data_IF_764634404405
#
_entry.id   IF_764634404405
#
_cell.length_a   1.000
_cell.length_b   1.000
_cell.length_c   1.000
_cell.angle_alpha   90.00
_cell.angle_beta   90.00
_cell.angle_gamma   90.00
#
_symmetry.space_group_name_H-M   'P 1'
#
loop_
_entity.id
_entity.type
_entity.pdbx_description
1 polymer ?
#
# COMPACT_ATOMS: atom_id res chain seq x y z
N UNK A 1 1.72 3.93 4.92
CA UNK A 1 2.57 2.71 4.33
C UNK A 1 1.79 1.45 3.52
N UNK A 2 1.26 0.97 4.01
CA UNK A 2 0.29 -0.34 4.04
C UNK A 2 -0.42 0.16 2.15
N UNK A 3 -1.43 1.16 2.34
CA UNK A 3 -1.87 1.74 1.08
C UNK A 3 -0.65 2.43 -0.36
N UNK A 4 -0.15 2.91 0.51
CA UNK A 4 0.54 4.07 -0.35
C UNK A 4 2.22 3.10 -0.90
N UNK A 5 2.56 2.18 -0.75
CA UNK A 5 4.00 1.31 -0.80
C UNK A 5 3.84 1.11 -2.35
N UNK A 6 4.94 0.96 -3.38
CA UNK A 6 4.90 0.85 -4.55
C UNK A 6 5.51 -0.77 -4.61
N UNK A 7 5.94 -1.42 -3.92
CA UNK A 7 5.82 -2.96 -3.42
C UNK A 7 4.53 -3.52 -2.69
N UNK A 8 4.16 -4.65 -2.48
CA UNK A 8 2.89 -5.52 -2.17
C UNK A 8 3.89 -5.36 -0.58
N UNK A 9 2.89 -5.04 0.28
CA UNK A 9 2.78 -5.25 0.92
C UNK A 9 2.69 -6.69 2.04
N UNK A 10 4.00 -6.94 2.91
CA UNK A 10 4.07 -8.21 3.75
C UNK A 10 3.77 -7.74 5.51
N UNK A 11 2.68 -8.34 5.66
CA UNK A 11 2.48 -7.80 7.52
C UNK A 11 2.41 -8.78 8.32
N UNK A 12 3.65 -8.60 9.01
CA UNK A 12 3.69 -9.19 10.62
C UNK A 12 2.65 -9.20 11.08
N UNK A 13 1.53 -10.20 11.45
CA UNK A 13 0.23 -9.54 12.18
C UNK A 13 -0.27 -11.13 12.89
N UNK A 14 0.42 -11.71 13.85
CA UNK A 14 0.47 -12.77 14.97
C UNK A 14 -1.17 -12.13 15.64
N UNK A 15 -2.08 -11.61 15.61
CA UNK A 15 -3.37 -11.40 16.32
C UNK A 15 -4.16 -11.22 15.29
N UNK A 16 -4.12 -10.99 13.76
CA UNK A 16 -5.26 -10.74 12.94
C UNK A 16 -5.67 -9.41 12.66
N UNK A 17 -5.28 -8.81 13.10
CA UNK A 17 -5.40 -6.89 13.36
C UNK A 17 -5.45 -6.25 12.05
N UNK A 18 -4.16 -6.39 11.81
CA UNK A 18 -3.54 -5.89 10.13
C UNK A 18 -4.48 -6.79 8.74
N UNK A 19 -4.81 -8.17 9.11
CA UNK A 19 -6.20 -8.58 8.02
C UNK A 19 -6.96 -8.09 8.20
N UNK A 20 -7.80 -8.02 9.91
CA UNK A 20 -9.21 -7.65 9.79
C UNK A 20 -9.56 -6.17 9.13
N UNK A 21 -8.49 -5.25 9.33
CA UNK A 21 -8.50 -4.29 8.97
C UNK A 21 -8.46 -4.04 7.12
N UNK A 22 -7.48 -4.63 6.40
CA UNK A 22 -7.33 -5.16 5.50
C UNK A 22 -8.86 -5.71 4.68
N UNK A 23 -9.81 -6.41 5.50
CA UNK A 23 -10.80 -6.90 4.53
C UNK A 23 -11.93 -6.00 4.83
N UNK A 24 -11.90 -4.85 5.96
CA UNK A 24 -12.93 -3.68 6.08
C UNK A 24 -12.57 -3.17 5.17
N UNK A 25 -11.16 -2.69 4.80
CA UNK A 25 -10.97 -1.23 4.38
C UNK A 25 -11.10 -1.45 2.63
N UNK A 26 -10.97 -2.63 2.16
CA UNK A 26 -11.49 -3.74 1.31
C UNK A 26 -12.46 -4.24 0.76
N UNK A 27 -13.36 -3.85 1.23
CA UNK A 27 -14.82 -4.96 1.30
C UNK A 27 -15.32 -5.19 0.42
N UNK A 28 -15.35 -3.75 -0.47
CA UNK A 28 -16.06 -3.36 -1.62
C UNK A 28 -14.83 -3.96 -3.25
N UNK A 29 -13.68 -4.39 -3.06
CA UNK A 29 -12.83 -4.88 -3.76
C UNK A 29 -12.44 -6.28 -3.75
N UNK A 30 -13.24 -6.74 -2.49
CA UNK A 30 -13.22 -8.14 -2.28
C UNK A 30 -14.00 -9.16 -2.57
N UNK A 31 -14.13 -10.21 -3.04
CA UNK A 31 -15.36 -11.60 -3.50
C UNK A 31 -14.98 -12.32 -2.80
N UNK A 32 -16.06 -12.91 -2.07
CA UNK A 32 -16.56 -13.60 -0.66
C UNK A 32 -16.13 -14.62 -1.36
N UNK A 33 -14.86 -15.66 -0.70
CA UNK A 33 -14.57 -16.98 -1.49
C UNK A 33 -13.54 -16.67 -2.46
N UNK A 34 -12.79 -15.52 -2.51
CA UNK A 34 -11.94 -15.67 -3.74
C UNK A 34 -10.89 -14.67 -3.74
N UNK A 35 -11.23 -13.71 -2.63
CA UNK A 35 -9.94 -12.88 -2.51
C UNK A 35 -9.02 -13.02 -1.07
N UNK A 36 -9.42 -14.26 -0.63
CA UNK A 36 -8.74 -14.90 0.98
C UNK A 36 -8.20 -16.41 0.40
N UNK A 37 -7.51 -16.30 0.50
CA UNK A 37 -6.59 -17.73 0.33
C UNK A 37 -5.04 -17.93 1.19
N UNK A 38 -4.62 -19.59 1.28
CA UNK A 38 -3.15 -19.21 1.17
C UNK A 38 -2.49 -20.36 0.32
N UNK A 39 -1.00 -20.25 -0.17
CA UNK A 39 -0.04 -20.51 -0.69
C UNK A 39 -0.71 -22.00 -1.02
N UNK A 40 -0.80 -23.15 0.18
CA UNK A 40 -1.17 -24.31 -0.04
C UNK A 40 -2.31 -24.91 -0.52
N UNK A 41 -3.21 -23.73 -1.24
CA UNK A 41 -4.79 -24.22 -1.33
C UNK A 41 -4.21 -24.52 -3.06
N UNK A 42 -4.93 -26.08 -3.77
CA UNK A 42 -4.50 -26.20 -4.83
C UNK A 42 -5.26 -25.49 -6.03
N UNK A 43 -6.06 -24.65 -5.68
CA UNK A 43 -6.76 -23.98 -6.61
C UNK A 43 -6.17 -22.67 -6.15
N UNK A 44 -5.02 -22.20 -5.98
CA UNK A 44 -4.67 -20.72 -5.73
C UNK A 44 -4.09 -20.28 -7.09
N UNK A 45 -3.96 -20.60 -8.11
CA UNK A 45 -3.29 -20.12 -9.51
C UNK A 45 -4.49 -19.77 -10.08
N UNK A 46 -5.00 -20.79 -10.33
CA UNK A 46 -7.12 -20.61 -10.97
C UNK A 46 -7.75 -20.10 -10.53
N UNK A 47 -7.99 -20.22 -9.55
CA UNK A 47 -9.25 -19.75 -8.61
C UNK A 47 -9.20 -18.18 -7.96
N UNK A 48 -8.16 -18.26 -7.67
CA UNK A 48 -7.95 -16.93 -6.50
C UNK A 48 -7.53 -15.96 -7.21
N UNK A 49 -6.10 -16.16 -7.64
CA UNK A 49 -4.66 -15.29 -8.10
C UNK A 49 -5.26 -14.90 -10.02
N UNK A 50 -5.01 -16.03 -10.52
CA UNK A 50 -5.94 -15.31 -11.69
C UNK A 50 -6.97 -14.66 -11.58
N UNK A 51 -8.33 -14.80 -11.00
CA UNK A 51 -9.58 -14.21 -10.60
C UNK A 51 -9.22 -12.71 -10.14
N UNK A 52 -8.49 -12.86 -9.03
CA UNK A 52 -8.33 -11.56 -8.74
C UNK A 52 -7.14 -10.54 -9.74
N UNK A 53 -6.51 -10.91 -10.64
CA UNK A 53 -5.40 -10.30 -11.47
C UNK A 53 -6.74 -9.67 -12.17
N UNK A 54 -7.45 -10.60 -13.07
CA UNK A 54 -8.75 -10.10 -14.89
C UNK A 54 -9.30 -9.22 -13.52
N UNK A 55 -9.73 -9.31 -12.82
CA UNK A 55 -10.59 -8.04 -11.98
C UNK A 55 -10.96 -7.16 -11.64
N UNK A 56 -9.20 -6.74 -11.29
CA UNK A 56 -8.76 -5.93 -10.39
C UNK A 56 -9.00 -5.57 -8.96
N UNK A 57 -9.32 -7.30 -8.28
CA UNK A 57 -9.39 -7.26 -6.93
C UNK A 57 -9.00 -7.22 -6.23
N UNK A 58 -8.78 -6.97 -4.81
CA UNK A 58 -7.91 -7.24 -3.81
C UNK A 58 -7.62 -8.73 -3.52
N UNK A 59 -6.28 -9.35 -3.35
CA UNK A 59 -5.88 -10.96 -2.65
C UNK A 59 -5.25 -10.73 -1.36
N UNK A 60 -6.01 -11.40 -0.50
CA UNK A 60 -5.43 -11.42 0.51
C UNK A 60 -4.31 -13.10 0.72
N UNK A 61 -3.20 -12.99 0.87
CA UNK A 61 -2.65 -14.75 0.57
C UNK A 61 -2.05 -14.50 2.71
N UNK A 62 -2.84 -15.37 3.07
CA UNK A 62 -2.60 -16.06 4.63
C UNK A 62 -1.21 -16.95 4.63
N UNK A 63 -0.97 -16.98 5.71
CA UNK A 63 0.14 -18.16 6.25
C UNK A 63 1.43 -17.59 5.60
N UNK A 64 2.09 -16.57 5.52
CA UNK A 64 3.46 -16.48 4.56
C UNK A 64 4.59 -16.95 6.25
N UNK A 65 5.39 -17.45 6.13
CA UNK A 65 6.12 -17.91 7.34
C UNK A 65 8.20 -17.41 6.74
N UNK A 66 8.50 -18.24 6.09
CA UNK A 66 10.03 -17.92 5.80
C UNK A 66 9.99 -17.53 4.27
N UNK A 67 8.77 -17.93 3.13
CA UNK A 67 9.72 -17.79 2.04
C UNK A 67 8.27 -17.84 1.19
N UNK A 68 7.98 -17.32 -0.28
CA UNK A 68 7.15 -17.69 -1.14
C UNK A 68 7.04 -18.28 -2.23
N UNK A 69 6.60 -19.41 -3.04
CA UNK A 69 6.29 -19.99 -3.63
C UNK A 69 7.21 -19.35 -5.05
N UNK A 70 8.21 -18.92 -6.00
CA UNK A 70 8.36 -18.68 -6.91
C UNK A 70 7.82 -18.36 -7.98
N UNK A 71 6.40 -18.79 -8.30
CA UNK A 71 5.52 -18.45 -9.26
C UNK A 71 5.33 -17.22 -8.59
N UNK A 72 4.83 -16.77 -7.71
CA UNK A 72 4.56 -15.32 -7.49
C UNK A 72 5.55 -14.37 -7.94
N UNK A 73 7.18 -14.44 -8.02
CA UNK A 73 7.72 -13.76 -8.34
C UNK A 73 7.47 -12.60 -9.42
N UNK A 74 6.93 -13.08 -10.68
CA UNK A 74 6.24 -12.31 -11.68
C UNK A 74 5.66 -11.00 -11.15
N UNK A 75 4.72 -11.48 -10.40
CA UNK A 75 3.72 -10.42 -9.61
C UNK A 75 4.80 -9.73 -8.58
N UNK A 76 5.03 -10.21 -7.88
CA UNK A 76 5.90 -9.20 -6.55
C UNK A 76 6.68 -8.59 -7.48
N UNK A 77 7.26 -8.80 -8.14
CA UNK A 77 8.15 -7.72 -9.43
C UNK A 77 7.12 -6.93 -10.07
N UNK A 78 6.03 -7.30 -10.76
CA UNK A 78 5.46 -6.47 -10.93
C UNK A 78 5.78 -6.42 -12.94
N UNK A 79 6.33 -8.02 -12.96
CA UNK A 79 6.62 -7.73 -14.12
C UNK A 79 5.80 -8.02 -15.95
N UNK A 80 4.87 -6.90 -15.51
CA UNK A 80 3.85 -6.33 -16.31
C UNK A 80 3.81 -6.07 -17.80
N UNK A 81 3.76 -7.10 -18.96
CA UNK A 81 3.27 -6.60 -20.37
C UNK A 81 2.93 -6.13 -20.70
N UNK A 82 2.85 -4.61 -21.02
CA UNK A 82 1.54 -3.71 -21.94
C UNK A 82 1.72 -4.01 -23.18
N UNK A 83 0.21 -4.29 -23.74
CA UNK A 83 -0.04 -4.21 -25.25
C UNK A 83 -1.32 -3.78 -25.32
N UNK A 84 -1.12 -2.73 -25.55
CA UNK A 84 -2.57 -2.03 -26.40
C UNK A 84 -3.30 -1.30 -25.06
N UNK A 85 -2.87 -0.92 -24.28
CA UNK A 85 -3.68 -0.74 -23.02
C UNK A 85 -4.07 -1.69 -22.26
N UNK A 86 -3.73 -3.19 -22.56
CA UNK A 86 -3.72 -4.53 -22.03
C UNK A 86 -2.95 -4.93 -21.18
N UNK A 87 -2.73 -4.94 -19.41
CA UNK A 87 -1.35 -5.52 -19.12
C UNK A 87 -1.79 -6.83 -19.11
N UNK A 88 -0.62 -7.78 -19.63
CA UNK A 88 -0.24 -8.89 -19.34
C UNK A 88 0.58 -9.43 -18.50
N UNK A 89 0.71 -10.35 -17.34
CA UNK A 89 1.64 -11.12 -16.62
C UNK A 89 1.75 -12.55 -16.76
N UNK A 90 3.25 -13.18 -16.81
CA UNK A 90 3.20 -14.74 -16.62
C UNK A 90 3.34 -15.46 -15.75
N UNK A 91 2.37 -16.05 -15.26
CA UNK A 91 2.30 -16.88 -13.97
C UNK A 91 2.65 -18.27 -14.05
N UNK A 92 3.53 -18.98 -13.91
CA UNK A 92 3.52 -20.62 -13.55
C UNK A 92 3.82 -21.22 -14.87
N UNK A 93 3.85 -20.22 -16.20
CA UNK A 93 3.98 -20.61 -17.33
C UNK A 93 2.62 -20.51 -18.11
N UNK A 94 1.52 -19.68 -17.10
CA UNK A 94 0.55 -19.29 -17.74
C UNK A 94 0.33 -17.78 -18.27
N UNK A 95 -0.05 -17.15 -19.72
CA UNK A 95 -0.20 -15.69 -19.19
C UNK A 95 -1.62 -15.37 -18.79
N UNK A 96 -1.59 -14.19 -18.10
CA UNK A 96 -2.61 -13.83 -17.02
C UNK A 96 -2.63 -12.20 -17.76
N UNK A 97 -4.43 -12.13 -17.91
CA UNK A 97 -4.89 -10.55 -18.06
C UNK A 97 -4.12 -9.64 -16.55
N UNK A 98 -4.31 -9.02 -16.46
CA UNK A 98 -3.61 -8.03 -15.55
C UNK A 98 -4.30 -6.73 -15.61
N UNK A 99 -5.26 -6.20 -14.64
CA UNK A 99 -5.90 -4.91 -13.86
C UNK A 99 -5.29 -4.01 -13.25
N UNK A 100 -4.82 -2.70 -13.63
CA UNK A 100 -4.40 -1.66 -12.84
C UNK A 100 -4.77 -1.91 -11.04
N UNK A 101 -6.04 -1.75 -11.29
CA UNK A 101 -6.82 -1.44 -9.67
C UNK A 101 -6.61 -2.61 -8.89
N UNK A 102 -5.83 -4.22 -9.07
CA UNK A 102 -5.61 -5.02 -8.88
C UNK A 102 -4.05 -4.83 -7.56
N UNK A 103 -4.60 -5.07 -6.18
CA UNK A 103 -4.03 -5.19 -5.00
C UNK A 103 -3.41 -6.77 -4.50
N UNK A 104 -2.05 -6.88 -3.70
CA UNK A 104 -2.62 -7.87 -3.14
C UNK A 104 -1.80 -7.55 -1.54
N UNK A 105 -1.94 -8.33 -1.16
CA UNK A 105 -1.77 -8.47 0.34
C UNK A 105 -0.83 -9.75 1.37
N UNK A 106 -0.06 -9.89 1.66
CA UNK A 106 1.00 -11.00 2.47
C UNK A 106 0.96 -10.78 3.46
N UNK A 107 0.43 -11.77 4.28
CA UNK A 107 0.11 -11.81 6.14
C UNK A 107 0.76 -13.36 6.47
N UNK A 108 2.18 -12.85 7.74
CA UNK A 108 2.64 -13.83 8.35
C UNK A 108 1.44 -13.80 9.48
N UNK A 109 1.81 -15.12 10.20
CA UNK A 109 1.13 -15.52 11.88
C UNK A 109 2.15 -15.32 12.95
N UNK A 110 3.86 -15.34 12.48
CA UNK A 110 4.41 -15.83 13.48
C UNK A 110 5.20 -14.36 14.29
N UNK A 111 5.13 -14.32 15.36
CA UNK A 111 5.49 -12.75 15.99
C UNK A 111 6.87 -12.77 15.58
N UNK A 112 7.65 -13.40 15.26
CA UNK A 112 8.94 -13.17 14.92
C UNK A 112 9.87 -13.75 13.74
N UNK A 113 8.88 -13.82 12.44
CA UNK A 113 9.60 -14.36 11.32
C UNK A 113 10.78 -14.04 11.09
N UNK A 114 11.55 -15.36 10.07
CA UNK A 114 12.73 -14.76 9.24
C UNK A 114 13.02 -14.49 8.05
N UNK A 115 12.58 -13.90 7.80
CA UNK A 115 12.04 -14.19 5.81
C UNK A 115 13.43 -13.55 5.11
N UNK A 116 13.21 -14.28 4.11
CA UNK A 116 14.44 -14.26 3.36
C UNK A 116 14.92 -13.11 2.60
N UNK A 117 15.87 -12.46 2.47
CA UNK A 117 16.42 -11.46 1.92
C UNK A 117 16.07 -11.20 0.92
N UNK A 118 15.38 -12.31 -0.08
CA UNK A 118 15.13 -11.76 -1.24
C UNK A 118 13.17 -11.14 -1.10
N UNK A 119 12.70 -11.92 -0.70
CA UNK A 119 11.52 -11.74 -0.39
C UNK A 119 11.17 -10.07 0.25
N UNK A 120 12.29 -9.80 1.41
CA UNK A 120 12.37 -8.40 2.03
C UNK A 120 12.64 -7.76 0.85
N UNK A 121 13.32 -7.94 -0.23
CA UNK A 121 13.95 -7.16 -1.53
C UNK A 121 12.31 -7.03 -1.72
N UNK A 122 11.63 -7.60 -2.41
CA UNK A 122 10.12 -7.80 -3.47
C UNK A 122 9.14 -7.27 -2.57
N UNK A 123 9.22 -7.24 -1.08
CA UNK A 123 7.84 -6.52 -0.41
C UNK A 123 8.00 -5.81 0.55
N UNK A 124 7.12 -5.34 0.87
CA UNK A 124 7.23 -4.38 2.25
C UNK A 124 6.73 -4.71 3.48
N UNK A 125 7.86 -5.08 4.27
CA UNK A 125 7.59 -5.92 5.26
C UNK A 125 7.00 -5.00 6.54
N UNK A 126 6.06 -5.16 7.05
CA UNK A 126 5.08 -3.84 7.73
C UNK A 126 5.01 -4.88 9.34
N UNK A 127 5.06 -4.44 10.50
CA UNK A 127 5.10 -4.77 11.57
C UNK A 127 3.82 -4.68 12.44
N UNK A 128 2.82 -5.29 12.30
CA UNK A 128 1.30 -5.56 13.08
C UNK A 128 1.55 -5.77 14.24
N UNK A 129 2.58 -6.13 15.26
CA UNK A 129 2.67 -6.93 16.15
C UNK A 129 1.89 -5.64 17.36
N UNK A 130 1.28 -5.87 18.02
CA UNK A 130 0.30 -4.91 19.01
C UNK A 130 1.72 -4.95 20.16
N UNK A 131 2.23 -3.77 19.97
CA UNK A 131 3.29 -3.82 21.64
C UNK A 131 2.28 -3.17 23.31
N UNK A 132 2.80 -3.66 24.46
CA UNK A 132 1.59 -2.91 25.25
C UNK A 132 1.59 -1.38 25.57
N UNK A 133 2.56 -0.32 24.77
CA UNK A 133 2.21 0.78 24.63
C UNK A 133 1.08 1.06 23.62
N UNK A 134 1.41 0.23 22.57
CA UNK A 134 0.21 0.39 21.48
C UNK A 134 -1.20 -0.11 21.78
N UNK A 135 -1.42 -1.22 22.96
CA UNK A 135 -2.73 -1.15 23.85
C UNK A 135 -3.11 -0.29 24.47
N UNK A 136 -2.11 0.18 25.38
CA UNK A 136 -2.46 1.31 26.30
C UNK A 136 -2.83 2.51 25.63
N UNK A 137 -2.46 2.51 24.53
CA UNK A 137 -3.11 4.12 23.23
C UNK A 137 -3.76 3.69 23.30
N UNK A 138 -4.01 2.24 22.73
CA UNK A 138 -5.49 1.74 21.96
C UNK A 138 -7.06 1.92 23.25
N UNK A 139 -6.49 1.57 24.37
CA UNK A 139 -7.37 1.35 25.98
C UNK A 139 -7.67 2.57 26.45
N UNK A 140 -6.62 3.72 26.25
CA UNK A 140 -6.68 5.15 26.53
C UNK A 140 -7.49 5.70 25.54
N UNK A 141 -7.47 5.76 24.12
CA UNK A 141 -8.51 6.13 23.12
C UNK A 141 -10.24 5.57 23.49
N UNK A 142 -10.23 4.36 23.66
CA UNK A 142 -11.77 4.13 24.06
C UNK A 142 -12.21 4.73 24.94
N UNK A 143 -11.46 5.44 26.44
CA UNK A 143 -11.63 5.86 27.37
C UNK A 143 -12.00 7.36 27.13
N UNK A 144 -11.00 7.33 26.70
CA UNK A 144 -11.13 9.11 26.05
C UNK A 144 -12.35 9.36 25.42
N UNK A 145 -12.68 8.64 24.39
CA UNK A 145 -13.87 8.74 23.62
C UNK A 145 -15.14 8.28 23.95
N UNK A 146 -15.19 7.78 24.85
CA UNK A 146 -16.30 7.79 26.05
C UNK A 146 -16.82 9.11 26.54
N UNK A 147 -15.38 9.78 27.40
CA UNK A 147 -15.61 10.20 28.46
C UNK A 147 -15.77 11.88 27.57
N UNK A 148 -14.67 11.89 26.76
CA UNK A 148 -14.63 13.10 25.81
C UNK A 148 -14.89 13.15 24.75
N UNK A 149 -15.80 12.94 23.77
CA UNK A 149 -15.71 12.63 21.89
C UNK A 149 -15.05 13.29 21.47
N UNK A 150 -15.37 15.06 22.10
CA UNK A 150 -15.29 15.98 21.09
C UNK A 150 -13.45 16.63 20.84
N UNK A 151 -12.88 15.64 22.24
CA UNK A 151 -11.68 15.72 22.35
C UNK A 151 -11.02 15.04 21.26
N UNK A 152 -11.92 13.99 21.49
CA UNK A 152 -11.06 12.22 20.74
C UNK A 152 -11.42 12.80 18.60
N UNK A 153 -12.14 13.30 18.44
CA UNK A 153 -13.01 13.78 17.11
C UNK A 153 -11.84 14.97 16.77
N UNK A 154 -11.36 15.89 17.28
CA UNK A 154 -10.67 16.98 17.29
C UNK A 154 -9.07 16.08 16.73
N UNK A 155 -8.57 15.34 17.78
CA UNK A 155 -7.24 14.49 17.24
C UNK A 155 -7.44 13.66 16.17
N UNK A 156 -8.89 13.31 16.24
CA UNK A 156 -8.81 12.55 14.72
C UNK A 156 -8.52 13.57 13.43
N UNK A 157 -9.70 14.71 13.72
CA UNK A 157 -9.36 15.53 12.47
C UNK A 157 -8.12 16.01 12.30
N UNK A 158 -7.05 16.78 12.95
CA UNK A 158 -5.64 16.55 12.96
C UNK A 158 -4.81 15.51 12.65
N UNK A 159 -4.77 14.32 12.95
CA UNK A 159 -4.77 13.30 12.13
C UNK A 159 -4.61 13.30 10.84
N UNK A 160 -6.16 13.39 10.62
CA UNK A 160 -6.01 12.98 8.94
C UNK A 160 -5.59 14.56 8.43
N UNK A 161 -6.08 15.47 8.94
CA UNK A 161 -5.13 16.64 7.96
C UNK A 161 -4.03 16.53 7.68
N UNK A 162 -3.24 16.18 8.64
CA UNK A 162 -1.26 15.82 9.15
C UNK A 162 -1.09 14.29 8.13
N UNK A 163 -2.12 13.60 7.67
CA UNK A 163 -1.83 12.98 6.54
C UNK A 163 -2.22 13.17 5.47
N UNK A 164 -3.45 13.53 5.33
CA UNK A 164 -3.68 14.16 3.77
C UNK A 164 -2.43 15.34 3.34
N UNK A 165 -1.59 16.51 4.09
CA UNK A 165 -0.99 17.58 3.75
C UNK A 165 0.49 16.33 3.66
N UNK A 166 0.68 15.42 4.50
CA UNK A 166 1.94 13.99 3.91
C UNK A 166 1.51 13.98 2.57
N UNK A 167 0.18 13.38 2.26
CA UNK A 167 0.45 12.95 0.81
C UNK A 167 0.20 14.08 0.17
N UNK A 168 -0.27 15.00 0.20
CA UNK A 168 -0.06 16.38 -0.62
C UNK A 168 1.52 16.93 -1.14
N UNK A 169 2.32 16.60 -0.34
CA UNK A 169 3.79 17.20 -0.75
C UNK A 169 4.27 15.99 -1.64
N UNK A 170 3.87 14.67 -0.70
CA UNK A 170 4.47 13.51 -2.03
C UNK A 170 4.05 13.64 -3.07
N UNK A 171 3.17 13.84 -3.30
CA UNK A 171 2.38 13.70 -4.81
C UNK A 171 2.80 15.08 -5.74
N UNK A 172 2.90 15.96 -4.88
CA UNK A 172 3.66 17.29 -5.81
C UNK A 172 5.02 16.96 -5.93
N UNK A 173 5.81 16.22 -5.13
CA UNK A 173 7.37 15.28 -5.12
C UNK A 173 7.70 14.89 -6.63
N UNK A 174 6.36 13.99 -6.43
CA UNK A 174 6.34 13.51 -7.74
C UNK A 174 5.81 13.68 -8.74
N UNK A 175 5.34 14.59 -8.96
CA UNK A 175 4.65 15.71 -10.06
C UNK A 175 5.98 16.40 -10.58
N UNK A 176 6.44 16.67 -9.75
CA UNK A 176 7.99 17.61 -9.78
C UNK A 176 8.60 17.02 -10.57
N UNK A 177 9.18 16.05 -9.96
CA UNK A 177 10.33 14.38 -10.89
C UNK A 177 9.49 14.52 -11.94
N UNK A 178 8.56 13.98 -12.19
CA UNK A 178 7.71 13.34 -13.79
C UNK A 178 7.99 14.71 -14.69
N UNK A 179 7.63 15.63 -14.26
CA UNK A 179 7.74 17.18 -15.27
C UNK A 179 9.76 17.30 -15.41
N UNK A 180 10.33 17.44 -14.79
CA UNK A 180 11.77 17.22 -14.76
C UNK A 180 12.40 16.11 -15.87
N UNK A 181 11.48 15.42 -15.17
CA UNK A 181 12.01 13.96 -16.58
C UNK A 181 11.45 14.00 -17.89
N UNK A 182 10.39 14.44 -18.21
CA UNK A 182 9.47 14.93 -19.30
C UNK A 182 9.73 15.80 -20.02
N UNK A 183 10.72 16.71 -19.50
CA UNK A 183 11.04 18.18 -19.92
C UNK A 183 12.44 17.69 -20.90
N UNK A 184 12.28 18.15 -22.47
CA UNK A 184 13.42 17.93 -23.11
C UNK A 184 13.86 19.27 -23.89
N UNK A 185 15.12 19.73 -22.70
CA UNK A 185 15.82 20.74 -23.36
C UNK A 185 16.27 21.40 -22.64
N UNK A 186 16.61 22.97 -22.53
CA UNK A 186 17.74 23.68 -21.71
C UNK A 186 16.70 24.00 -20.41
N UNK A 187 16.45 23.03 -19.10
CA UNK A 187 15.68 23.60 -17.98
C UNK A 187 15.78 25.02 -17.61
N UNK A 188 16.76 25.72 -17.77
CA UNK A 188 16.32 27.41 -17.67
C UNK A 188 15.89 28.05 -18.91
N UNK A 189 15.24 27.90 -19.42
CA UNK A 189 14.51 28.61 -20.92
C UNK A 189 13.07 28.02 -20.68
N UNK A 190 12.76 27.02 -20.09
CA UNK A 190 11.11 26.62 -20.21
C UNK A 190 10.74 27.34 -18.88
N UNK A 191 10.19 28.56 -19.22
CA UNK A 191 9.54 29.49 -18.76
C UNK A 191 8.30 29.00 -17.85
N UNK A 192 7.20 28.32 -18.31
CA UNK A 192 6.52 27.47 -17.55
C UNK A 192 7.06 26.55 -16.29
N UNK A 193 7.70 25.69 -17.20
CA UNK A 193 8.54 24.71 -15.74
C UNK A 193 8.47 25.59 -14.66
N UNK A 194 9.58 26.48 -15.01
CA UNK A 194 10.00 27.62 -13.66
C UNK A 194 8.55 28.13 -13.04
N UNK A 195 7.50 28.61 -13.53
CA UNK A 195 6.03 28.79 -13.06
C UNK A 195 5.91 27.74 -12.25
N UNK A 196 5.63 26.49 -12.89
CA UNK A 196 5.15 25.53 -11.56
C UNK A 196 6.23 25.02 -10.55
N UNK A 197 7.46 24.98 -10.77
CA UNK A 197 8.34 24.92 -9.71
C UNK A 197 8.51 25.87 -8.63
N UNK A 198 8.08 27.05 -8.82
CA UNK A 198 7.72 28.27 -7.98
C UNK A 198 6.65 27.92 -7.46
N UNK A 199 5.10 27.59 -8.07
CA UNK A 199 4.15 27.36 -7.41
C UNK A 199 4.59 26.15 -6.56
N UNK A 200 5.10 25.30 -7.06
CA UNK A 200 5.22 23.93 -6.06
C UNK A 200 5.88 24.41 -4.67
N UNK A 201 7.56 24.94 -4.96
CA UNK A 201 7.83 25.54 -3.88
C UNK A 201 7.15 26.05 -2.91
N UNK A 202 6.09 26.89 -3.22
CA UNK A 202 5.62 28.09 -2.53
C UNK A 202 4.25 26.81 -1.56
N UNK A 203 4.09 25.97 -2.23
CA UNK A 203 2.46 24.91 -1.62
C UNK A 203 2.87 24.29 -0.65
N UNK A 204 4.96 23.88 -1.43
CA UNK A 204 4.88 22.91 -0.36
C UNK A 204 5.91 23.64 0.99
N UNK A 205 6.31 24.75 0.89
CA UNK A 205 6.59 25.77 2.34
C UNK A 205 5.24 25.77 2.87
N UNK A 206 4.09 26.15 2.18
CA UNK A 206 2.79 26.45 3.07
C UNK A 206 2.12 25.03 3.86
N UNK A 207 2.60 24.14 2.94
CA UNK A 207 2.27 22.84 3.60
C UNK A 207 2.95 21.93 4.84
N UNK A 208 4.37 23.00 4.95
CA UNK A 208 5.42 22.63 6.18
C UNK A 208 4.92 23.35 7.06
N UNK A 209 4.37 24.97 7.07
CA UNK A 209 4.49 25.59 8.39
C UNK A 209 3.27 24.83 8.61
N UNK A 210 1.76 24.51 7.92
CA UNK A 210 0.77 23.70 8.18
C UNK A 210 1.05 22.35 9.30
N UNK A 211 2.11 21.84 8.91
CA UNK A 211 2.77 20.05 9.71
C UNK A 211 3.24 20.97 10.95
N UNK A 212 3.95 21.76 11.14
CA UNK A 212 4.77 22.48 12.61
C UNK A 212 3.52 23.17 13.11
N UNK A 213 2.49 23.63 12.88
CA UNK A 213 1.66 24.24 13.95
C UNK A 213 0.57 23.28 14.31
N UNK A 214 0.50 22.17 13.39
CA UNK A 214 -0.43 21.30 14.06
C UNK A 214 0.37 19.86 14.83
#
# INVERSE_FOLDING_TARGET
>A
MVTNSDRYPLLIDPQGQGQSWIINKYADFMEKGRSLTNLNNPRFKEWFLKYCLENGNALVIEGIENEVDPVLDPVLEKQIIWKRNRGSIKVGGSDMDFDKNFKMFLTCRLPNPSFSPELSAKSTVIDFTVTQGGLEQQLLGRVISHEQKALEDSLNNLLNDVNANKKALQKLDKDLLQRLTESKGNLLDDTELMEVLNNTKTQAKEVTIKLQDA
#
